data_IF_612185599582
#
_entry.id   IF_612185599582
#
_cell.length_a   1.000
_cell.length_b   1.000
_cell.length_c   1.000
_cell.angle_alpha   90.00
_cell.angle_beta   90.00
_cell.angle_gamma   90.00
#
_symmetry.space_group_name_H-M   'P 1'
#
loop_
_entity.id
_entity.type
_entity.pdbx_description
1 polymer ?
#
# COMPACT_ATOMS: atom_id res chain seq x y z
N UNK A 1 -27.14 6.50 -19.60
CA UNK A 1 -26.30 6.31 -18.16
C UNK A 1 -25.88 5.30 -18.54
N UNK A 2 -24.08 5.05 -18.83
CA UNK A 2 -23.34 4.70 -19.56
C UNK A 2 -22.58 3.21 -18.80
N UNK A 3 -23.30 2.06 -18.92
CA UNK A 3 -23.32 1.03 -17.85
C UNK A 3 -21.86 0.36 -18.21
N UNK A 4 -20.76 1.07 -17.44
CA UNK A 4 -19.58 0.30 -17.20
C UNK A 4 -19.86 -1.01 -16.93
N UNK A 5 -19.52 -2.32 -17.02
CA UNK A 5 -19.01 -3.39 -16.36
C UNK A 5 -18.36 -2.99 -15.32
N UNK A 6 -18.56 -3.44 -14.17
CA UNK A 6 -17.01 -2.60 -12.87
C UNK A 6 -16.22 -3.74 -12.86
N UNK A 7 -15.11 -2.92 -13.14
CA UNK A 7 -13.91 -3.66 -13.25
C UNK A 7 -13.91 -3.97 -12.00
N UNK A 8 -13.09 -5.08 -11.72
CA UNK A 8 -13.33 -6.01 -9.73
C UNK A 8 -11.99 -4.61 -9.26
N UNK A 9 -12.40 -5.32 -8.07
CA UNK A 9 -11.59 -4.41 -7.10
C UNK A 9 -10.05 -5.32 -7.24
N UNK A 10 -9.41 -4.32 -7.13
CA UNK A 10 -8.04 -4.53 -7.49
C UNK A 10 -6.76 -4.00 -6.50
N UNK A 11 -6.12 -5.05 -6.51
CA UNK A 11 -4.89 -4.89 -5.20
C UNK A 11 -3.64 -4.31 -6.39
N UNK A 12 -3.10 -3.46 -6.65
CA UNK A 12 -1.82 -2.46 -7.05
C UNK A 12 -0.32 -2.33 -6.16
N UNK A 13 0.27 -3.07 -6.08
CA UNK A 13 1.83 -2.84 -5.90
C UNK A 13 1.97 -1.18 -6.54
N UNK A 14 2.64 -0.41 -5.24
CA UNK A 14 3.02 1.15 -5.29
C UNK A 14 4.27 0.82 -5.12
N UNK A 15 5.41 1.83 -5.18
CA UNK A 15 6.58 2.10 -5.20
C UNK A 15 7.11 3.46 -4.70
N UNK A 16 7.09 3.43 -3.19
CA UNK A 16 7.42 4.83 -2.86
C UNK A 16 9.45 4.76 -2.98
N UNK A 17 9.79 5.67 -3.22
CA UNK A 17 11.57 5.92 -3.54
C UNK A 17 11.81 7.02 -2.77
N UNK A 18 12.98 6.52 -1.64
CA UNK A 18 13.57 7.93 -1.44
C UNK A 18 14.83 7.97 -1.81
N UNK A 19 15.40 8.82 -2.84
CA UNK A 19 16.50 9.10 -3.18
C UNK A 19 17.77 9.17 -2.33
N UNK A 20 17.63 10.13 -0.75
CA UNK A 20 18.43 10.73 0.00
C UNK A 20 18.90 8.81 0.41
N UNK A 21 17.81 8.08 1.06
CA UNK A 21 18.33 7.33 0.89
C UNK A 21 18.84 5.95 0.29
N UNK A 22 18.64 5.74 -0.73
CA UNK A 22 18.88 5.25 -1.61
C UNK A 22 17.60 3.45 -1.41
N UNK A 23 16.41 3.84 -0.94
CA UNK A 23 15.81 2.51 -0.78
C UNK A 23 14.20 3.00 -1.21
N UNK A 24 13.84 1.87 -1.77
CA UNK A 24 12.55 1.64 -2.76
C UNK A 24 11.64 0.61 -1.61
N UNK A 25 10.25 1.30 -1.37
CA UNK A 25 9.27 0.49 -0.37
C UNK A 25 8.20 0.22 -1.25
N UNK A 26 8.06 -0.96 -1.37
CA UNK A 26 6.66 -1.26 -2.08
C UNK A 26 5.38 -2.01 -1.18
N UNK A 27 4.52 -1.38 -1.45
CA UNK A 27 3.21 -0.99 -1.10
C UNK A 27 1.88 -1.58 -1.58
N UNK A 28 0.97 -2.03 -1.05
CA UNK A 28 -0.40 -2.20 -1.94
C UNK A 28 -1.30 -1.22 -1.69
N UNK A 29 -2.06 -0.86 -3.10
CA UNK A 29 -3.34 0.12 -3.06
C UNK A 29 -4.25 -0.86 -3.38
N UNK A 30 -5.38 -0.34 -3.53
CA UNK A 30 -6.63 -0.64 -3.79
C UNK A 30 -7.17 0.40 -4.87
N UNK A 31 -7.65 -0.24 -5.77
CA UNK A 31 -8.41 0.60 -6.79
C UNK A 31 -9.59 -0.06 -7.58
N UNK A 32 -10.41 0.25 -8.60
CA UNK A 32 -11.72 0.16 -8.73
C UNK A 32 -12.67 -0.40 -7.63
N UNK A 33 -12.86 0.28 -6.54
CA UNK A 33 -13.93 0.08 -5.63
C UNK A 33 -14.58 0.86 -6.40
N UNK A 34 -16.10 0.75 -5.57
CA UNK A 34 -17.33 1.14 -6.03
C UNK A 34 -17.90 2.26 -5.13
N UNK A 35 -17.03 2.50 -4.11
CA UNK A 35 -17.03 3.47 -3.69
C UNK A 35 -16.08 4.63 -3.77
N UNK A 36 -15.33 5.56 -4.57
CA UNK A 36 -14.11 6.58 -3.98
C UNK A 36 -14.08 6.67 -2.87
N UNK A 37 -14.66 7.29 -1.85
CA UNK A 37 -14.29 7.88 -0.75
C UNK A 37 -14.27 6.66 0.27
N UNK A 38 -14.75 5.52 0.23
CA UNK A 38 -14.24 4.37 0.93
C UNK A 38 -12.49 3.81 0.52
N UNK A 39 -12.47 4.10 -0.93
CA UNK A 39 -11.16 3.62 -1.83
C UNK A 39 -10.10 4.44 -0.81
N UNK A 40 -10.32 6.00 -1.07
CA UNK A 40 -9.37 6.70 -0.34
C UNK A 40 -9.28 6.52 0.97
N UNK A 41 -10.46 6.50 1.64
CA UNK A 41 -10.05 6.37 2.94
C UNK A 41 -9.02 5.23 3.49
N UNK A 42 -9.12 3.44 2.42
CA UNK A 42 -8.58 2.33 2.74
C UNK A 42 -6.86 2.76 2.10
N UNK A 43 -6.82 3.75 0.93
CA UNK A 43 -5.68 3.90 0.67
C UNK A 43 -4.71 4.82 1.90
N UNK A 44 -5.74 5.61 2.19
CA UNK A 44 -4.88 6.62 3.06
C UNK A 44 -4.76 5.69 4.16
N UNK A 45 -5.23 4.59 4.81
CA UNK A 45 -4.78 3.86 5.96
C UNK A 45 -3.57 3.02 5.69
N UNK A 46 -3.66 2.34 4.56
CA UNK A 46 -2.19 1.72 4.47
C UNK A 46 -0.85 2.62 4.47
N UNK A 47 -0.69 3.45 3.20
CA UNK A 47 0.01 3.94 3.42
C UNK A 47 0.76 4.89 4.71
N UNK A 48 -0.57 5.49 5.66
CA UNK A 48 0.16 5.67 6.99
C UNK A 48 0.39 4.75 7.74
N UNK A 49 0.23 3.62 7.68
CA UNK A 49 0.79 2.46 8.23
C UNK A 49 1.85 2.04 7.81
N UNK A 50 2.40 1.87 6.26
CA UNK A 50 3.98 2.00 5.89
C UNK A 50 4.54 3.22 6.67
N UNK A 51 4.00 4.57 6.94
CA UNK A 51 5.00 5.54 7.52
C UNK A 51 5.01 5.11 8.90
N UNK A 52 4.18 4.65 9.72
CA UNK A 52 4.29 4.41 10.72
C UNK A 52 5.23 2.99 10.97
N UNK A 53 5.04 2.12 10.09
CA UNK A 53 6.16 0.83 10.49
C UNK A 53 7.70 1.21 10.12
N UNK A 54 7.84 2.37 9.02
CA UNK A 54 9.26 2.67 8.62
C UNK A 54 9.56 3.90 9.99
N UNK A 55 8.54 4.81 10.63
CA UNK A 55 9.48 5.42 11.62
C UNK A 55 9.36 4.73 12.94
N UNK A 56 8.88 3.76 13.22
CA UNK A 56 9.24 2.43 14.71
C UNK A 56 10.41 1.92 13.99
N UNK A 57 10.68 1.57 12.96
CA UNK A 57 12.12 0.95 12.23
C UNK A 57 13.04 2.03 12.31
N UNK A 58 12.97 3.54 12.72
CA UNK A 58 14.24 4.32 12.55
C UNK A 58 14.78 4.53 11.51
N UNK A 59 13.83 4.32 10.76
CA UNK A 59 14.05 4.47 8.71
C UNK A 59 14.47 6.13 8.79
N UNK A 60 13.82 7.26 9.02
CA UNK A 60 14.52 8.31 9.08
C UNK A 60 15.60 8.67 9.62
N UNK A 61 15.85 8.03 11.14
CA UNK A 61 17.03 8.25 11.64
C UNK A 61 18.68 7.65 11.26
N UNK A 62 18.56 6.63 10.36
CA UNK A 62 19.66 6.45 9.78
C UNK A 62 19.92 6.36 8.61
N UNK A 63 20.95 7.69 8.21
CA UNK A 63 21.13 7.73 6.74
C UNK A 63 21.89 6.39 6.12
N UNK A 64 22.49 5.75 6.81
CA UNK A 64 23.28 4.75 6.01
C UNK A 64 22.19 3.38 5.91
N UNK A 65 20.74 3.26 5.55
CA UNK A 65 19.86 1.94 5.76
C UNK A 65 19.51 1.52 3.98
N UNK A 66 20.79 -0.04 4.10
CA UNK A 66 20.23 -0.09 3.07
C UNK A 66 20.02 -1.16 1.99
N UNK A 67 19.45 -1.43 3.02
CA UNK A 67 18.11 -2.92 3.10
C UNK A 67 17.37 -2.97 3.73
N UNK A 68 15.78 -1.93 3.67
CA UNK A 68 14.17 -2.73 4.28
C UNK A 68 13.91 -3.18 3.65
N UNK A 69 13.36 -4.52 4.13
CA UNK A 69 13.00 -5.65 3.07
C UNK A 69 11.76 -6.01 4.04
N UNK A 70 10.76 -4.97 3.64
CA UNK A 70 8.72 -4.98 3.68
C UNK A 70 8.83 -5.93 2.89
N UNK A 71 8.53 -6.98 3.80
CA UNK A 71 7.27 -7.91 3.56
C UNK A 71 5.65 -7.52 3.67
N UNK A 72 5.08 -7.48 2.29
CA UNK A 72 3.68 -7.87 2.62
C UNK A 72 3.00 -8.73 2.32
N UNK A 73 2.52 -9.89 2.84
CA UNK A 73 1.21 -10.85 2.96
C UNK A 73 -0.04 -10.98 2.31
N UNK A 74 -0.59 -10.62 0.92
CA UNK A 74 -1.39 -10.78 0.15
C UNK A 74 -2.30 -12.33 0.75
N UNK A 75 -3.12 -12.19 1.75
CA UNK A 75 -3.84 -13.20 2.22
C UNK A 75 -5.58 -13.50 1.68
N UNK A 76 -5.61 -13.73 0.77
CA UNK A 76 -6.67 -13.57 0.10
C UNK A 76 -7.52 -15.05 1.26
N UNK A 77 -8.65 -14.63 2.41
CA UNK A 77 -9.40 -15.93 2.95
C UNK A 77 -10.82 -16.39 1.73
N UNK A 78 -10.42 -17.27 1.41
CA UNK A 78 -12.15 -17.54 0.70
C UNK A 78 -13.28 -17.02 1.06
N UNK A 79 -13.31 -16.19 1.12
CA UNK A 79 -15.33 -15.92 0.89
C UNK A 79 -15.27 -14.32 1.50
N UNK A 80 -15.45 -13.45 0.28
CA UNK A 80 -15.45 -12.11 0.49
C UNK A 80 -14.66 -11.02 0.96
N UNK A 81 -13.47 -10.81 1.79
CA UNK A 81 -13.41 -10.56 2.96
C UNK A 81 -11.80 -10.21 2.45
N UNK A 82 -10.76 -9.21 2.36
CA UNK A 82 -9.34 -9.43 2.03
C UNK A 82 -9.11 -9.07 3.22
N UNK A 83 -8.19 -9.99 3.80
CA UNK A 83 -7.28 -9.66 4.84
C UNK A 83 -5.55 -9.36 4.61
#
# INVERSE_FOLDING_TARGET
MSNFPGKPVQIMTKKLVNPRKKTEIFYPTITNLPDPTGQQRMNKAIINSVYKLLTEQHYYEIENWHNIDGWFELKTNQREVLS
#
